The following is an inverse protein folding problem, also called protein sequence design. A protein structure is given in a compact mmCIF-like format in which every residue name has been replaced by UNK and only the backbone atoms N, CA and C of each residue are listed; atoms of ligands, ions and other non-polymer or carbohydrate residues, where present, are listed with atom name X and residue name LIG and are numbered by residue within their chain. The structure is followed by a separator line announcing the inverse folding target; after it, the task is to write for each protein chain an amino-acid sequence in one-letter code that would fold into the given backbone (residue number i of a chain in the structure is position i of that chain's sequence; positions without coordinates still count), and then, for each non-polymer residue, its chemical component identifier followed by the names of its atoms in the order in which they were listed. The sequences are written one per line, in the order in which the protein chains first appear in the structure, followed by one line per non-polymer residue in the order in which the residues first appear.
data_IF_552844596122
#
_entry.id   IF_552844596122
#
_cell.length_a   1.000
_cell.length_b   1.000
_cell.length_c   1.000
_cell.angle_alpha   90.00
_cell.angle_beta   90.00
_cell.angle_gamma   90.00
#
_symmetry.space_group_name_H-M   'P 1'
#
loop_
_entity.id
_entity.type
_entity.pdbx_description
1 polymer ?
#
# COMPACT_ATOMS: atom_id res chain seq x y z
N UNK A 1 -16.29 21.03 -8.33
CA UNK A 1 -16.40 19.91 -7.49
C UNK A 1 -14.76 19.36 -6.88
N UNK A 2 -14.48 19.89 -5.59
CA UNK A 2 -13.29 19.45 -5.39
C UNK A 2 -13.27 18.40 -4.30
N UNK A 3 -13.53 16.96 -5.49
CA UNK A 3 -13.59 15.75 -5.10
C UNK A 3 -11.77 15.28 -4.17
N UNK A 4 -12.49 16.01 -2.69
CA UNK A 4 -11.07 15.69 -1.36
C UNK A 4 -10.57 14.37 -1.24
N UNK A 5 -9.47 13.94 -2.54
CA UNK A 5 -8.97 12.57 -2.06
C UNK A 5 -7.81 12.63 -0.88
N UNK A 6 -8.31 11.77 -0.29
CA UNK A 6 -7.14 11.92 1.17
C UNK A 6 -6.59 10.40 1.02
N UNK A 7 -5.00 10.70 1.08
CA UNK A 7 -4.54 9.42 1.34
C UNK A 7 -3.87 8.96 2.48
N UNK A 8 -3.96 8.01 3.03
CA UNK A 8 -3.82 7.38 4.90
C UNK A 8 -3.14 6.46 4.53
N UNK A 9 -1.65 6.83 5.66
CA UNK A 9 -0.64 5.61 5.71
C UNK A 9 -0.69 5.48 7.33
N UNK A 10 -1.39 3.47 6.56
CA UNK A 10 -1.21 2.85 8.08
C UNK A 10 -0.55 3.09 8.89
N UNK A 11 -0.53 2.76 10.04
CA UNK A 11 0.50 2.62 11.27
C UNK A 11 1.32 0.82 10.41
N UNK A 12 0.57 -0.11 9.87
CA UNK A 12 1.28 -1.40 9.63
C UNK A 12 1.79 -1.09 8.11
N UNK A 13 1.61 -0.47 7.41
CA UNK A 13 2.07 0.73 6.29
C UNK A 13 3.50 1.24 6.54
N UNK A 14 3.44 1.81 7.41
CA UNK A 14 4.72 2.58 8.39
C UNK A 14 5.21 1.64 8.79
N UNK A 15 5.67 0.96 9.66
CA UNK A 15 5.67 -0.48 10.28
C UNK A 15 6.77 -0.82 8.91
N UNK A 16 5.83 -1.26 8.11
CA UNK A 16 6.64 -1.47 6.67
C UNK A 16 7.87 -1.33 6.19
N UNK A 17 7.51 0.15 5.42
CA UNK A 17 8.36 0.93 4.97
C UNK A 17 9.69 0.99 5.85
N UNK A 18 9.48 0.82 7.41
CA UNK A 18 10.61 0.90 8.32
C UNK A 18 11.66 -0.59 8.43
N UNK A 19 10.54 -1.37 7.87
CA UNK A 19 11.35 -2.65 7.80
C UNK A 19 12.41 -2.96 6.78
N UNK A 20 11.16 -2.22 5.26
CA UNK A 20 12.17 -2.36 3.95
C UNK A 20 13.45 -1.27 4.11
N UNK A 21 13.34 -0.23 4.49
CA UNK A 21 14.39 0.62 4.64
C UNK A 21 15.37 -0.08 5.55
N UNK A 22 15.36 -0.77 6.41
CA UNK A 22 16.38 -1.48 7.19
C UNK A 22 17.00 -2.93 6.42
N UNK A 23 16.25 -3.50 6.02
CA UNK A 23 16.34 -4.84 5.29
C UNK A 23 17.47 -3.87 4.13
N UNK A 24 16.99 -2.64 3.43
CA UNK A 24 17.77 -2.28 2.03
C UNK A 24 19.40 -1.49 2.42
N UNK A 25 19.46 -0.94 3.40
CA UNK A 25 20.30 -0.47 4.09
C UNK A 25 21.40 -1.44 4.29
N UNK A 26 21.38 -2.97 4.61
CA UNK A 26 22.11 -4.13 4.34
C UNK A 26 23.22 -3.94 3.42
N UNK A 27 22.22 -3.63 2.32
CA UNK A 27 23.22 -3.48 0.95
C UNK A 27 23.38 -2.38 0.11
N UNK A 28 23.34 -1.34 0.20
CA UNK A 28 23.32 0.29 -0.18
C UNK A 28 23.62 1.59 1.21
N UNK A 29 23.64 0.79 2.33
CA UNK A 29 23.92 2.12 3.59
C UNK A 29 22.33 2.64 3.82
N UNK A 30 22.24 3.31 4.50
CA UNK A 30 20.77 3.70 5.65
C UNK A 30 20.52 4.79 4.60
N UNK A 31 21.62 5.36 4.24
CA UNK A 31 20.89 7.09 3.50
C UNK A 31 20.17 6.78 2.79
N UNK A 32 21.63 5.74 1.41
CA UNK A 32 20.64 5.56 0.04
C UNK A 32 19.29 4.80 -0.08
N UNK A 33 19.67 4.02 1.01
CA UNK A 33 18.36 3.22 1.37
C UNK A 33 16.86 3.81 1.61
N UNK A 34 17.28 5.02 2.88
CA UNK A 34 16.39 5.69 3.07
C UNK A 34 15.44 6.76 1.57
N UNK A 35 16.37 7.52 0.72
CA UNK A 35 16.23 8.00 -0.16
C UNK A 35 15.27 7.20 -1.32
N UNK A 36 16.26 5.77 -1.29
CA UNK A 36 15.38 5.47 -2.78
C UNK A 36 13.96 4.99 -2.01
N UNK A 37 13.56 4.69 -0.93
CA UNK A 37 12.02 3.77 -0.62
C UNK A 37 11.15 5.36 -0.23
N UNK A 38 11.79 6.22 0.26
CA UNK A 38 10.86 7.43 0.12
C UNK A 38 10.29 8.16 -1.68
N UNK A 39 11.42 7.78 -2.58
CA UNK A 39 11.44 8.31 -3.73
C UNK A 39 10.47 7.44 -4.40
N UNK A 40 10.25 5.77 -3.97
CA UNK A 40 9.27 4.88 -4.21
C UNK A 40 7.90 5.28 -3.98
N UNK A 41 7.68 6.12 -2.60
CA UNK A 41 6.50 5.93 -2.03
C UNK A 41 5.87 7.32 -2.61
N UNK A 42 7.01 8.68 -3.03
CA UNK A 42 6.38 9.77 -3.73
C UNK A 42 5.86 9.39 -5.16
N UNK A 43 6.32 8.52 -5.63
CA UNK A 43 5.87 7.83 -7.34
C UNK A 43 4.61 6.84 -6.95
N UNK A 44 4.27 6.55 -5.61
CA UNK A 44 3.05 5.85 -5.26
C UNK A 44 1.88 6.50 -4.80
N UNK A 45 2.31 8.12 -4.52
CA UNK A 45 1.61 9.22 -3.92
C UNK A 45 0.66 9.42 -5.19
N UNK A 46 1.66 10.13 -6.15
CA UNK A 46 1.73 10.71 -7.35
C UNK A 46 0.81 9.86 -8.13
N UNK A 47 1.03 8.27 -8.61
CA UNK A 47 0.10 7.70 -9.09
C UNK A 47 -1.06 7.40 -8.55
N UNK A 48 -1.57 7.15 -7.68
CA UNK A 48 -2.62 7.29 -6.82
C UNK A 48 -3.49 8.61 -6.59
N UNK A 49 -2.31 9.80 -6.83
CA UNK A 49 -3.59 10.64 -7.09
C UNK A 49 -3.86 11.15 -8.07
N UNK A 50 -3.02 10.67 -8.85
CA UNK A 50 -3.89 10.67 -10.57
C UNK A 50 -4.65 10.17 -11.17
N UNK A 51 -4.52 8.49 -10.81
CA UNK A 51 -5.36 7.43 -11.10
C UNK A 51 -5.65 6.81 -9.72
N UNK A 52 -6.22 6.77 -8.77
CA UNK A 52 -6.67 5.99 -8.07
C UNK A 52 -6.80 4.57 -8.08
N UNK A 53 -7.78 4.02 -9.12
CA UNK A 53 -7.95 2.89 -9.60
C UNK A 53 -6.79 1.64 -10.40
N UNK A 54 -5.75 2.68 -10.64
CA UNK A 54 -4.39 1.99 -11.59
C UNK A 54 -3.63 0.83 -10.79
N UNK A 55 -4.22 0.83 -9.73
CA UNK A 55 -3.53 -0.79 -9.23
C UNK A 55 -4.50 -2.14 -9.60
N UNK A 56 -3.67 -3.21 -9.85
CA UNK A 56 -4.26 -3.97 -10.42
C UNK A 56 -5.25 -4.90 -8.63
N UNK A 57 -6.15 -5.28 -9.21
CA UNK A 57 -7.24 -6.38 -8.75
C UNK A 57 -6.35 -7.04 -7.88
N UNK A 58 -6.36 -7.47 -6.30
CA UNK A 58 -6.26 -8.48 -6.02
C UNK A 58 -7.54 -9.54 -5.73
N UNK A 59 -7.18 -10.70 -7.03
CA UNK A 59 -8.22 -11.45 -6.42
C UNK A 59 -8.43 -12.82 -5.34
N UNK A 60 -7.97 -13.11 -4.44
CA UNK A 60 -7.49 -13.83 -3.54
C UNK A 60 -8.34 -13.35 -2.48
N UNK A 61 -9.06 -12.55 -2.08
CA UNK A 61 -10.10 -11.93 -1.13
C UNK A 61 -11.12 -12.32 -0.65
N UNK A 62 -11.74 -12.02 0.30
CA UNK A 62 -12.72 -12.39 0.06
C UNK A 62 -14.03 -11.59 -0.85
N UNK A 63 -15.44 -12.34 -0.71
CA UNK A 63 -16.30 -11.52 -1.46
C UNK A 63 -16.59 -10.31 -1.11
N UNK A 64 -16.73 -9.12 -2.19
CA UNK A 64 -16.88 -7.44 -1.13
C UNK A 64 -15.31 -7.51 -0.43
N UNK A 65 -14.51 -7.30 -0.53
CA UNK A 65 -13.39 -6.43 -0.12
C UNK A 65 -12.56 -7.02 -1.45
N UNK A 66 -12.39 -5.42 -1.77
CA UNK A 66 -11.72 -4.50 -3.33
C UNK A 66 -10.03 -4.26 -2.58
N UNK A 67 -9.41 -4.61 -2.54
CA UNK A 67 -7.88 -4.29 -2.78
C UNK A 67 -7.04 -4.19 -3.93
N UNK A 68 -6.15 -3.33 -4.60
CA UNK A 68 -4.95 -2.90 -5.49
C UNK A 68 -4.27 -3.16 -4.47
N UNK A 69 -3.29 -3.46 -5.97
CA UNK A 69 -1.92 -3.31 -5.47
C UNK A 69 -0.57 -2.37 -6.51
N UNK A 70 0.11 -1.38 -6.08
CA UNK A 70 1.24 -0.83 -7.12
C UNK A 70 2.46 -1.49 -7.08
N UNK A 71 2.90 -1.70 -8.16
CA UNK A 71 4.81 -2.21 -8.06
C UNK A 71 5.22 -0.89 -8.31
N UNK A 72 6.27 -0.44 -7.72
CA UNK A 72 7.30 0.30 -7.99
C UNK A 72 8.52 0.47 -7.21
N UNK A 73 9.34 -0.42 -8.38
CA UNK A 73 11.33 -0.73 -8.50
C UNK A 73 10.54 -2.40 -7.70
N UNK A 74 11.34 -3.18 -6.98
CA UNK A 74 11.21 -3.70 -6.33
C UNK A 74 10.51 -4.17 -5.24
N UNK A 75 9.21 -3.34 -5.21
CA UNK A 75 8.32 -3.18 -3.74
C UNK A 75 7.17 -3.08 -4.20
N UNK A 76 6.19 -3.43 -3.44
CA UNK A 76 4.50 -4.29 -3.80
C UNK A 76 3.98 -2.63 -2.62
N UNK A 77 2.62 -2.09 -3.05
CA UNK A 77 2.29 -1.14 -2.15
C UNK A 77 0.84 -2.18 -2.20
N UNK A 78 -0.09 -2.41 -1.24
CA UNK A 78 -1.29 -3.08 -1.16
C UNK A 78 -2.72 -1.88 -0.85
N UNK A 79 -3.48 -0.81 -1.11
CA UNK A 79 -4.10 -0.37 -0.92
C UNK A 79 -6.03 -0.90 -0.81
N UNK A 80 -6.51 0.15 0.00
CA UNK A 80 -8.09 -0.03 -0.80
C UNK A 80 -8.77 1.54 -0.78
N UNK A 81 -9.78 1.45 -1.40
CA UNK A 81 -10.13 2.85 -1.75
C UNK A 81 -11.41 2.68 -0.71
N UNK A 82 -12.18 3.62 -0.22
CA UNK A 82 -13.11 4.27 0.02
C UNK A 82 -13.98 5.14 -0.06
N UNK A 83 -15.10 5.12 -0.39
CA UNK A 83 -16.00 6.61 -1.15
C UNK A 83 -17.05 7.09 -0.07
N UNK A 84 -17.22 7.98 0.90
CA UNK A 84 -18.08 8.30 1.95
C UNK A 84 -19.07 8.69 1.44
N UNK A 85 -20.22 8.87 1.96
CA UNK A 85 -21.96 9.55 1.34
C UNK A 85 -21.54 11.00 1.17
N UNK A 86 -20.74 11.43 1.20
CA UNK A 86 -20.15 12.87 1.06
C UNK A 86 -19.36 13.04 -0.37
N UNK A 87 -19.46 12.00 -1.36
CA UNK A 87 -18.41 11.58 -2.09
C UNK A 87 -17.11 11.67 -1.92
N UNK A 88 -16.56 11.97 -0.68
CA UNK A 88 -14.96 12.26 -0.72
C UNK A 88 -14.11 10.86 -0.56
N UNK A 89 -13.11 10.52 -1.30
CA UNK A 89 -12.34 9.48 -1.84
C UNK A 89 -11.53 9.58 -0.31
N UNK A 90 -11.61 8.20 0.08
CA UNK A 90 -10.10 8.16 1.29
C UNK A 90 -9.07 7.02 0.45
N UNK A 91 -8.17 6.62 0.54
CA UNK A 91 -6.89 5.74 0.10
C UNK A 91 -6.14 5.28 1.47
N UNK A 92 -6.88 4.24 2.19
CA UNK A 92 -5.59 3.55 2.97
C UNK A 92 -4.66 2.39 2.29
N UNK A 93 -3.57 3.24 2.50
CA UNK A 93 -2.50 2.24 2.16
C UNK A 93 -2.12 1.24 3.45
N UNK A 94 -2.30 0.09 3.07
CA UNK A 94 -2.34 -1.31 4.12
C UNK A 94 -1.12 -1.89 4.09
N UNK A 95 -0.30 -2.34 3.21
CA UNK A 95 0.81 -2.61 3.54
C UNK A 95 1.95 -2.84 2.51
N UNK A 96 3.07 -2.89 2.51
CA UNK A 96 4.42 -2.10 2.37
C UNK A 96 5.49 -3.54 1.84
N UNK A 97 5.76 -3.91 0.80
CA UNK A 97 6.51 -5.02 0.92
C UNK A 97 7.64 -5.25 -0.37
N UNK A 98 8.42 -6.05 -0.01
CA UNK A 98 9.32 -6.24 -1.43
C UNK A 98 8.80 -7.56 -2.49
N UNK A 99 8.76 -7.10 -3.80
CA UNK A 99 8.10 -7.99 -4.61
C UNK A 99 8.83 -9.76 -4.29
N UNK A 100 9.46 -10.25 -4.10
CA UNK A 100 10.04 -11.07 -3.02
C UNK A 100 9.46 -12.07 -2.58
N UNK A 101 8.82 -11.00 -1.46
CA UNK A 101 8.12 -11.84 -0.79
C UNK A 101 6.41 -12.15 -0.87
N UNK A 102 6.65 -13.30 -0.29
CA UNK A 102 4.68 -13.88 -0.31
C UNK A 102 3.86 -13.47 0.68
N UNK A 103 3.64 -11.75 -0.25
CA UNK A 103 2.65 -11.03 0.07
C UNK A 103 0.79 -11.56 0.50
N UNK A 104 0.84 -12.82 -0.23
CA UNK A 104 -0.63 -13.63 -0.14
C UNK A 104 -0.05 -13.63 1.50
N UNK A 105 0.68 -14.32 2.15
CA UNK A 105 1.26 -14.52 3.35
C UNK A 105 0.77 -13.58 4.58
N UNK A 106 1.68 -12.40 3.93
CA UNK A 106 1.87 -11.37 4.58
C UNK A 106 -0.11 -10.96 4.92
N UNK A 107 -0.68 -10.68 4.06
CA UNK A 107 -1.97 -10.22 4.29
C UNK A 107 -3.07 -11.33 4.83
N UNK A 108 -2.67 -12.53 5.06
CA UNK A 108 -3.10 -13.74 5.72
C UNK A 108 -2.73 -13.18 7.22
N UNK A 109 -1.38 -13.22 7.67
CA UNK A 109 -1.34 -13.01 9.07
C UNK A 109 -1.96 -11.73 9.79
N UNK A 110 -2.39 -10.61 8.75
CA UNK A 110 -2.42 -9.65 9.01
C UNK A 110 -4.07 -9.42 9.44
N UNK A 111 -4.67 -10.59 8.92
CA UNK A 111 -5.82 -10.86 9.25
C UNK A 111 -6.61 -9.78 7.81
N UNK A 112 -5.86 -9.40 6.74
CA UNK A 112 -6.76 -8.42 5.69
C UNK A 112 -7.92 -9.29 4.98
N UNK A 113 -7.65 -10.32 5.14
CA UNK A 113 -8.50 -11.79 4.37
C UNK A 113 -9.48 -12.28 5.03
N UNK A 114 -9.33 -11.91 6.45
CA UNK A 114 -11.01 -11.90 6.94
C UNK A 114 -11.83 -11.17 6.91
N UNK A 115 -13.09 -11.99 6.42
CA UNK A 115 -14.29 -11.56 7.01
C UNK A 115 -14.85 -10.90 7.75
N UNK A 116 -14.62 -9.58 8.04
CA UNK A 116 -15.45 -8.75 9.42
C UNK A 116 -16.58 -9.32 9.40
N UNK A 117 -17.04 -10.24 10.05
CA UNK A 117 -18.38 -10.55 10.99
C UNK A 117 -18.70 -9.43 11.85
N UNK A 118 -19.62 -8.78 10.73
CA UNK A 118 -21.22 -7.82 11.13
C UNK A 118 -21.28 -8.10 12.39
#
# INVERSE_FOLDING_TARGET
MNNALEILYTEAFKADVKIAINWKSKVIGLAEARDLIKGLLRDIDNQIRLFPESGSQIDFVPIGVHYSALLKGDYRAVYKIEQDSSGKMTIYLLMFCHQRMDYQTLMRQRHMMKIMNK
#
